data_IF_375838901752
#
_entry.id   IF_375838901752
#
_cell.length_a   1.000
_cell.length_b   1.000
_cell.length_c   1.000
_cell.angle_alpha   90.00
_cell.angle_beta   90.00
_cell.angle_gamma   90.00
#
_symmetry.space_group_name_H-M   'P 1'
#
loop_
_entity.id
_entity.type
_entity.pdbx_description
1 polymer ?
#
# COMPACT_ATOMS: atom_id res chain seq x y z
N UNK A 1 5.72 -21.53 -11.93
CA UNK A 1 5.19 -19.68 -12.50
C UNK A 1 4.61 -19.30 -11.70
N UNK A 2 4.49 -18.29 -10.66
CA UNK A 2 3.81 -17.46 -9.93
C UNK A 2 3.56 -16.00 -10.07
N UNK A 3 2.12 -15.77 -10.26
CA UNK A 3 1.94 -13.84 -9.67
C UNK A 3 1.96 -13.22 -8.92
N UNK A 4 2.34 -12.32 -8.49
CA UNK A 4 1.84 -11.27 -7.51
C UNK A 4 1.41 -10.11 -7.89
N UNK A 5 0.13 -9.37 -7.23
CA UNK A 5 -0.68 -8.48 -8.24
C UNK A 5 -0.76 -7.38 -6.56
N UNK A 6 -0.05 -6.17 -7.00
CA UNK A 6 -0.22 -5.29 -6.05
C UNK A 6 -1.13 -4.36 -6.22
N UNK A 7 -1.88 -3.98 -5.11
CA UNK A 7 -2.92 -2.86 -5.51
C UNK A 7 -3.34 -1.74 -4.36
N UNK A 8 -3.42 -0.77 -4.82
CA UNK A 8 -3.29 0.31 -3.82
C UNK A 8 -4.39 0.73 -3.76
N UNK A 9 -5.06 1.04 -2.22
CA UNK A 9 -6.35 1.11 -2.32
C UNK A 9 -6.90 2.08 -2.81
N UNK A 10 -7.88 2.18 -3.42
CA UNK A 10 -8.95 3.65 -4.12
C UNK A 10 -8.88 4.70 -3.07
N UNK A 11 -8.95 5.61 -3.98
CA UNK A 11 -8.92 7.06 -3.09
C UNK A 11 -9.90 7.26 -1.94
N UNK A 12 -9.60 7.46 -0.57
CA UNK A 12 -10.00 7.58 0.39
C UNK A 12 -10.45 9.26 0.67
N UNK A 13 -11.12 9.25 1.93
CA UNK A 13 -11.77 10.92 2.12
C UNK A 13 -10.47 11.79 2.48
N UNK A 14 -9.56 11.39 2.92
CA UNK A 14 -8.39 12.03 3.33
C UNK A 14 -7.48 12.32 2.33
N UNK A 15 -7.73 11.56 1.43
CA UNK A 15 -6.66 11.69 0.10
C UNK A 15 -7.85 13.00 -0.69
N UNK A 16 -8.67 12.92 -0.23
CA UNK A 16 -9.60 13.75 -1.25
C UNK A 16 -9.93 15.25 -0.64
N UNK A 17 -9.44 15.45 1.17
CA UNK A 17 -9.53 16.23 1.59
C UNK A 17 -7.74 17.17 1.87
N UNK A 18 -6.88 16.32 0.65
CA UNK A 18 -5.48 15.95 1.09
C UNK A 18 -4.65 16.00 2.52
N UNK A 19 -5.41 15.65 2.65
CA UNK A 19 -5.27 15.50 4.63
C UNK A 19 -3.76 14.10 4.37
N UNK A 20 -2.75 14.23 5.52
CA UNK A 20 -1.72 13.20 5.57
C UNK A 20 -2.93 11.98 6.58
N UNK A 21 -2.88 11.00 6.31
CA UNK A 21 -4.03 9.82 6.63
C UNK A 21 -2.82 8.85 7.93
N UNK A 22 -1.90 8.26 6.83
CA UNK A 22 -1.09 6.63 7.89
C UNK A 22 -1.68 5.75 8.51
N UNK A 23 -1.75 5.84 9.67
CA UNK A 23 -2.48 5.03 10.26
C UNK A 23 -4.02 5.52 10.68
N UNK A 24 -4.36 6.86 10.51
CA UNK A 24 -5.48 7.40 10.93
C UNK A 24 -6.59 6.31 9.96
N UNK A 25 -7.64 5.77 10.42
CA UNK A 25 -8.41 4.81 9.66
C UNK A 25 -9.58 5.59 9.16
N UNK A 26 -9.77 5.48 7.95
CA UNK A 26 -10.96 6.46 6.88
C UNK A 26 -11.04 5.72 6.21
N UNK A 27 -12.90 6.25 5.30
CA UNK A 27 -12.85 5.23 4.58
C UNK A 27 -13.00 5.22 2.99
N UNK A 28 -13.03 5.14 2.20
CA UNK A 28 -12.73 5.51 0.40
C UNK A 28 -14.16 6.15 0.32
N UNK A 29 -13.69 6.95 -0.41
CA UNK A 29 -14.98 7.97 -0.90
C UNK A 29 -15.82 7.46 -2.07
N UNK A 30 -16.92 7.75 -2.69
CA UNK A 30 -17.49 7.52 -4.26
C UNK A 30 -16.25 6.97 -5.30
N UNK A 31 -15.73 7.95 -5.99
CA UNK A 31 -14.72 7.48 -6.87
C UNK A 31 -13.81 6.37 -6.29
N UNK A 32 -13.13 6.05 -4.86
CA UNK A 32 -12.31 5.50 -4.50
C UNK A 32 -12.98 3.87 -4.35
N UNK A 33 -14.57 3.78 -4.16
CA UNK A 33 -15.17 2.67 -4.54
C UNK A 33 -15.07 1.96 -6.08
N UNK A 34 -15.45 3.41 -7.03
CA UNK A 34 -15.46 2.79 -8.58
C UNK A 34 -13.95 2.53 -9.16
N UNK A 35 -13.31 3.32 -8.34
CA UNK A 35 -11.63 2.89 -8.43
C UNK A 35 -11.35 1.02 -8.19
N UNK A 36 -11.90 0.48 -6.90
CA UNK A 36 -12.00 -0.50 -6.00
C UNK A 36 -12.69 -1.66 -7.40
N UNK A 37 -13.46 -1.43 -7.95
CA UNK A 37 -14.40 -1.77 -8.64
C UNK A 37 -13.91 -2.31 -10.20
N UNK A 38 -13.27 -0.67 -10.59
CA UNK A 38 -12.53 -1.04 -11.66
C UNK A 38 -11.39 -2.26 -11.91
N UNK A 39 -10.50 -2.12 -10.42
CA UNK A 39 -9.41 -3.23 -10.50
C UNK A 39 -10.27 -4.16 -9.96
N UNK A 40 -11.15 -4.58 -9.82
CA UNK A 40 -11.79 -6.21 -9.88
C UNK A 40 -12.12 -6.54 -11.14
N UNK A 41 -12.39 -5.03 -11.80
CA UNK A 41 -12.76 -6.13 -13.89
C UNK A 41 -11.39 -6.57 -13.97
N UNK A 42 -10.68 -5.60 -14.24
CA UNK A 42 -9.20 -5.86 -14.85
C UNK A 42 -8.72 -7.10 -14.26
N UNK A 43 -8.95 -7.30 -13.08
CA UNK A 43 -8.48 -8.62 -12.34
C UNK A 43 -9.18 -9.81 -13.12
N UNK A 44 -10.30 -9.56 -12.66
CA UNK A 44 -10.89 -10.81 -13.60
C UNK A 44 -11.08 -11.08 -15.12
N UNK A 45 -10.39 -9.95 -16.04
CA UNK A 45 -10.29 -10.19 -17.10
C UNK A 45 -9.18 -10.24 -17.41
N UNK A 46 -7.87 -10.50 -16.92
CA UNK A 46 -6.43 -10.60 -17.10
C UNK A 46 -6.04 -12.49 -17.57
N UNK A 47 -5.88 -12.04 -18.83
CA UNK A 47 -5.71 -13.72 -19.09
C UNK A 47 -4.33 -14.42 -18.07
N UNK A 48 -4.88 -15.79 -17.65
CA UNK A 48 -4.24 -16.48 -17.38
C UNK A 48 -3.64 -16.23 -15.50
N UNK A 49 -4.66 -15.00 -15.15
CA UNK A 49 -4.63 -15.04 -13.98
C UNK A 49 -5.55 -15.12 -12.65
N UNK A 50 -4.96 -16.42 -12.19
CA UNK A 50 -5.99 -17.37 -10.76
C UNK A 50 -5.45 -17.04 -9.46
N UNK A 51 -6.23 -16.06 -9.08
CA UNK A 51 -6.14 -15.56 -7.72
C UNK A 51 -6.69 -16.80 -6.83
N UNK A 52 -5.40 -16.69 -5.82
CA UNK A 52 -5.69 -17.99 -5.08
C UNK A 52 -5.74 -17.49 -3.62
N UNK A 53 -4.90 -16.37 -3.39
CA UNK A 53 -5.34 -15.48 -1.63
C UNK A 53 -5.30 -14.54 -1.86
N UNK A 54 -5.40 -13.57 -0.52
CA UNK A 54 -5.64 -11.96 -0.16
C UNK A 54 -4.82 -11.85 0.90
N UNK A 55 -3.78 -10.93 0.46
CA UNK A 55 -2.97 -10.06 1.75
C UNK A 55 -4.05 -8.65 1.84
N UNK A 56 -3.78 -8.25 2.78
CA UNK A 56 -4.23 -6.80 3.26
C UNK A 56 -4.11 -6.24 4.41
N UNK A 57 -3.46 -4.52 4.48
CA UNK A 57 -3.66 -4.03 6.02
C UNK A 57 -5.32 -4.70 7.06
N UNK A 58 -4.70 -3.79 8.25
CA UNK A 58 -5.81 -3.33 8.77
C UNK A 58 -6.77 -2.01 9.15
N UNK A 59 -6.42 -1.44 7.84
CA UNK A 59 -6.86 -0.21 7.54
C UNK A 59 -8.29 -0.35 6.74
N UNK A 60 -9.31 0.50 7.13
CA UNK A 60 -10.35 0.08 6.54
C UNK A 60 -10.39 -0.22 5.11
N UNK A 61 -9.86 1.02 4.28
CA UNK A 61 -9.38 1.89 3.07
C UNK A 61 -8.94 0.68 2.32
N UNK A 62 -7.85 -0.15 2.74
CA UNK A 62 -7.82 -1.28 1.95
C UNK A 62 -8.63 -3.06 2.10
N UNK A 63 -8.94 -2.72 3.17
CA UNK A 63 -10.01 -3.84 3.55
C UNK A 63 -11.28 -3.66 2.70
N UNK A 64 -11.90 -2.64 2.21
CA UNK A 64 -12.68 -2.18 1.49
C UNK A 64 -12.76 -2.50 0.19
N UNK A 65 -11.54 -2.01 -0.46
CA UNK A 65 -10.66 -2.16 -1.55
C UNK A 65 -10.46 -3.45 -2.13
N UNK A 66 -10.22 -3.99 -1.07
CA UNK A 66 -9.76 -5.70 -0.99
C UNK A 66 -10.83 -6.58 -1.56
N UNK A 67 -12.06 -6.51 -0.72
CA UNK A 67 -13.24 -6.69 -0.70
C UNK A 67 -13.84 -6.07 -1.88
N UNK A 68 -14.49 -5.40 -2.53
CA UNK A 68 -14.68 -4.44 -3.45
C UNK A 68 -14.63 -5.19 -4.71
N UNK A 69 -13.16 -5.56 -4.89
CA UNK A 69 -12.38 -5.70 -5.98
C UNK A 69 -12.40 -7.42 -6.16
N UNK A 70 -12.65 -8.15 -4.85
CA UNK A 70 -12.78 -9.65 -4.79
C UNK A 70 -13.99 -9.87 -5.19
N UNK A 71 -14.92 -8.81 -4.74
CA UNK A 71 -16.34 -9.05 -5.13
C UNK A 71 -16.96 -9.22 -6.47
N UNK A 72 -16.04 -8.20 -7.66
CA UNK A 72 -16.08 -7.74 -9.05
C UNK A 72 -15.69 -8.97 -9.53
N UNK A 73 -14.17 -9.35 -9.54
CA UNK A 73 -13.71 -10.34 -10.21
C UNK A 73 -14.46 -11.77 -9.59
N UNK A 74 -15.57 -11.72 -8.65
CA UNK A 74 -16.30 -13.21 -8.21
C UNK A 74 -14.96 -14.59 -7.38
N UNK A 75 -14.67 -13.52 -6.79
CA UNK A 75 -13.57 -14.41 -5.85
C UNK A 75 -13.49 -14.08 -4.46
N UNK A 76 -15.16 -13.14 -3.68
CA UNK A 76 -15.20 -13.31 -2.58
C UNK A 76 -14.71 -14.45 -1.56
N UNK A 77 -14.51 -15.45 -2.27
CA UNK A 77 -14.17 -16.61 -1.13
C UNK A 77 -12.34 -17.02 -1.34
N UNK A 78 -12.01 -16.38 -1.36
CA UNK A 78 -10.90 -16.57 -1.38
C UNK A 78 -10.41 -16.29 0.25
N UNK A 79 -9.21 -17.07 0.89
CA UNK A 79 -8.76 -16.52 1.79
C UNK A 79 -7.68 -15.50 2.12
N UNK A 80 -8.57 -14.67 3.10
CA UNK A 80 -7.95 -13.45 3.33
C UNK A 80 -6.84 -13.40 5.00
N UNK A 81 -5.48 -12.80 4.53
CA UNK A 81 -4.69 -12.39 5.12
C UNK A 81 -4.62 -11.15 5.90
N UNK A 82 -4.74 -10.88 6.92
CA UNK A 82 -4.72 -9.57 8.12
C UNK A 82 -3.13 -8.95 8.26
N UNK A 83 -2.47 -7.82 8.11
CA UNK A 83 -1.56 -7.93 9.10
C UNK A 83 -0.93 -6.32 9.05
N UNK A 84 -0.80 -5.85 10.22
CA UNK A 84 -0.41 -4.36 10.21
C UNK A 84 0.83 -3.84 9.97
N UNK A 85 1.51 -5.13 9.37
CA UNK A 85 2.83 -4.83 8.33
C UNK A 85 1.89 -3.71 7.25
N UNK A 86 1.30 -4.24 6.51
CA UNK A 86 0.80 -3.91 5.22
C UNK A 86 0.20 -2.31 5.50
N UNK A 87 0.00 -2.13 6.76
CA UNK A 87 -0.19 -0.58 7.20
C UNK A 87 0.35 0.42 6.28
N UNK A 88 -0.38 1.50 5.68
CA UNK A 88 0.13 2.65 5.47
C UNK A 88 1.25 3.25 6.53
N UNK A 89 2.77 4.13 5.74
CA UNK A 89 3.57 4.86 6.65
C UNK A 89 2.58 5.57 7.63
N UNK A 90 3.37 5.36 8.95
CA UNK A 90 2.83 6.11 10.32
C UNK A 90 3.73 7.85 9.93
N UNK A 91 2.41 9.18 9.84
CA UNK A 91 3.03 10.25 9.19
C UNK A 91 3.38 11.30 11.14
N UNK A 92 3.23 10.16 12.03
CA UNK A 92 3.43 10.95 13.37
C UNK A 92 2.35 12.03 13.54
N UNK A 93 3.36 13.33 13.81
CA UNK A 93 2.12 14.53 14.51
C UNK A 93 1.68 15.00 12.86
N UNK A 94 1.92 15.09 11.88
CA UNK A 94 1.85 15.21 10.71
C UNK A 94 0.01 14.68 10.49
N UNK A 95 0.04 13.58 11.18
CA UNK A 95 -1.41 13.15 11.15
C UNK A 95 -2.60 13.90 11.19
N UNK A 96 -3.19 13.69 10.32
CA UNK A 96 -4.95 14.92 10.11
C UNK A 96 -4.36 16.55 9.52
N UNK A 97 -3.09 16.71 9.40
CA UNK A 97 -2.84 18.03 8.64
C UNK A 97 -2.48 17.61 7.48
N UNK A 98 -3.27 19.29 7.27
CA UNK A 98 -3.32 19.47 5.51
C UNK A 98 -2.24 19.48 5.29
N UNK A 99 -1.47 19.22 3.53
CA UNK A 99 -0.57 19.07 2.87
C UNK A 99 0.26 20.71 2.96
N UNK A 100 -1.29 21.87 2.31
CA UNK A 100 -0.64 22.64 1.60
C UNK A 100 -0.44 23.66 2.88
N UNK A 101 -1.63 23.56 4.18
CA UNK A 101 -1.04 24.73 5.31
C UNK A 101 0.13 24.52 6.16
N UNK A 102 0.72 22.45 6.03
CA UNK A 102 2.34 21.96 6.35
C UNK A 102 3.01 22.99 5.04
N UNK A 103 3.27 22.64 4.09
CA UNK A 103 4.08 22.97 3.28
C UNK A 103 4.18 24.56 3.45
N UNK A 104 2.86 25.62 3.71
CA UNK A 104 3.33 27.02 4.16
C UNK A 104 4.02 27.26 5.06
N UNK A 105 3.56 26.38 6.44
CA UNK A 105 4.42 26.58 7.68
C UNK A 105 6.07 26.10 7.70
N UNK A 106 6.03 25.31 6.93
CA UNK A 106 7.56 24.52 7.44
C UNK A 106 8.63 24.56 5.98
N UNK A 107 8.26 25.14 4.85
CA UNK A 107 8.62 25.38 3.98
C UNK A 107 8.41 23.86 2.97
N UNK A 108 8.37 23.91 1.84
CA UNK A 108 7.96 23.02 0.78
C UNK A 108 9.44 21.65 0.66
N UNK A 109 10.83 22.18 1.00
CA UNK A 109 11.97 21.42 0.73
C UNK A 109 11.49 20.32 2.18
N UNK A 110 11.36 21.14 3.80
CA UNK A 110 10.81 20.34 4.71
C UNK A 110 10.08 19.37 4.55
N UNK A 111 8.37 19.61 3.46
CA UNK A 111 7.68 18.99 3.60
C UNK A 111 8.03 17.84 2.47
N UNK A 112 8.67 17.91 1.89
CA UNK A 112 9.32 17.41 0.25
C UNK A 112 10.08 15.98 1.62
N UNK A 113 10.96 16.79 2.24
CA UNK A 113 11.83 15.66 3.26
C UNK A 113 11.05 14.84 3.68
N UNK A 114 9.86 15.38 4.74
CA UNK A 114 8.74 14.34 5.33
C UNK A 114 7.94 13.50 5.00
N UNK A 115 7.51 13.77 3.20
CA UNK A 115 7.11 13.29 2.87
C UNK A 115 7.72 11.86 1.79
N UNK A 116 9.07 12.08 1.28
CA UNK A 116 9.38 11.68 0.42
C UNK A 116 10.91 11.37 0.45
N UNK A 117 12.09 11.44 1.40
CA UNK A 117 12.94 10.94 2.07
C UNK A 117 12.73 9.68 2.73
N UNK A 118 13.89 8.61 2.31
CA UNK A 118 13.91 6.99 2.28
C UNK A 118 13.64 7.01 4.32
N UNK A 119 15.01 8.08 5.00
CA UNK A 119 15.16 7.64 6.22
C UNK A 119 15.02 9.03 7.03
N UNK A 120 14.08 10.16 6.59
CA UNK A 120 13.85 11.05 7.22
C UNK A 120 12.10 11.10 7.89
N UNK A 121 11.97 10.78 8.95
CA UNK A 121 10.96 10.18 9.49
C UNK A 121 9.91 11.74 9.57
N UNK A 122 8.89 12.51 10.05
CA UNK A 122 7.71 13.66 10.28
C UNK A 122 8.39 13.33 11.90
N UNK A 123 7.91 14.46 12.12
CA UNK A 123 7.90 14.54 13.79
C UNK A 123 7.30 13.57 14.67
N UNK A 124 7.52 12.74 15.70
CA UNK A 124 6.56 11.83 16.54
C UNK A 124 5.91 12.37 17.22
N UNK A 125 4.29 11.20 16.87
CA UNK A 125 3.43 12.08 18.34
C UNK A 125 3.90 11.89 19.35
N UNK A 126 3.87 13.40 20.20
CA UNK A 126 4.08 13.13 21.77
C UNK A 126 3.31 11.68 22.49
N UNK A 127 3.93 11.74 23.25
CA UNK A 127 3.61 10.78 24.59
C UNK A 127 2.00 10.88 24.87
N UNK A 128 1.24 10.51 25.15
CA UNK A 128 0.02 9.90 25.29
C UNK A 128 -0.91 10.77 24.43
N UNK A 129 -0.70 10.78 23.29
CA UNK A 129 -1.19 11.75 21.91
C UNK A 129 -2.65 10.73 21.47
N UNK A 130 -3.69 11.51 21.85
CA UNK A 130 -5.02 10.33 21.04
C UNK A 130 -5.25 10.21 19.87
N UNK A 131 -4.21 10.58 19.31
CA UNK A 131 -3.87 10.07 17.69
C UNK A 131 -3.11 8.37 17.79
N UNK A 132 -2.34 8.46 18.84
CA UNK A 132 -1.81 7.09 18.55
C UNK A 132 -2.67 5.96 18.82
N UNK A 133 -2.07 4.56 17.81
CA UNK A 133 -2.84 3.50 18.11
C UNK A 133 -2.05 2.02 19.02
N UNK A 134 -2.04 2.99 20.56
CA UNK A 134 -1.71 2.12 21.34
C UNK A 134 -2.73 2.03 21.96
N UNK A 135 -3.37 0.95 22.28
CA UNK A 135 -4.29 0.15 23.11
C UNK A 135 -5.53 0.05 21.83
N UNK A 136 -5.69 0.18 20.67
CA UNK A 136 -6.27 0.62 19.69
C UNK A 136 -6.51 -1.52 19.68
N UNK A 137 -7.76 -1.69 19.65
CA UNK A 137 -7.97 -3.08 19.36
C UNK A 137 -7.52 -4.34 18.39
N UNK A 138 -7.12 -3.54 17.32
CA UNK A 138 -6.98 -3.70 16.06
C UNK A 138 -5.22 -4.31 16.20
N UNK A 139 -4.38 -3.64 17.04
CA UNK A 139 -3.32 -4.01 17.40
C UNK A 139 -2.69 -4.73 18.68
N UNK A 140 -3.74 -5.36 19.29
CA UNK A 140 -3.84 -5.55 20.83
C UNK A 140 -2.57 -7.07 20.67
N UNK A 141 -2.31 -7.72 19.23
CA UNK A 141 -1.69 -9.05 19.56
C UNK A 141 -0.18 -8.34 19.03
N UNK A 142 0.16 -6.79 18.90
CA UNK A 142 0.78 -6.51 18.76
C UNK A 142 2.21 -6.12 19.48
N UNK A 143 3.31 -5.90 19.74
CA UNK A 143 4.07 -5.91 20.55
C UNK A 143 3.74 -3.83 21.14
N UNK A 144 3.95 -3.40 22.16
CA UNK A 144 3.61 -2.10 22.03
C UNK A 144 4.58 -1.38 21.62
N UNK A 145 5.66 -1.41 21.39
CA UNK A 145 7.34 -0.97 21.43
C UNK A 145 7.26 -1.32 19.16
N UNK A 146 6.58 -1.69 19.14
CA UNK A 146 6.50 -2.04 17.27
C UNK A 146 5.29 -1.43 16.57
N UNK A 147 4.52 -0.76 17.78
CA UNK A 147 3.45 0.95 17.51
C UNK A 147 4.27 1.49 17.23
N UNK A 148 4.48 2.04 15.79
CA UNK A 148 5.09 3.24 15.38
C UNK A 148 4.80 4.85 15.91
N UNK A 149 5.37 5.74 16.39
CA UNK A 149 4.93 7.00 16.77
C UNK A 149 5.13 7.91 15.69
N UNK A 150 5.79 7.21 14.70
CA UNK A 150 6.54 8.04 13.68
C UNK A 150 7.15 7.11 12.80
N UNK A 151 7.48 7.21 10.98
CA UNK A 151 7.55 6.19 10.38
C UNK A 151 8.38 7.08 9.28
N UNK A 152 9.43 6.86 8.74
CA UNK A 152 9.98 7.16 7.32
C UNK A 152 10.04 5.85 6.63
N UNK A 153 10.23 6.07 5.08
CA UNK A 153 9.85 4.85 4.33
C UNK A 153 11.17 3.33 4.72
N UNK A 154 12.00 3.89 5.02
CA UNK A 154 12.84 2.74 5.62
C UNK A 154 12.25 1.90 7.08
N UNK A 155 11.62 2.65 7.97
CA UNK A 155 10.63 1.83 8.94
C UNK A 155 9.67 1.31 8.20
N UNK A 156 9.06 1.39 7.32
CA UNK A 156 8.41 0.60 6.51
C UNK A 156 8.75 -0.50 6.11
N UNK A 157 9.70 -0.44 5.09
CA UNK A 157 10.58 -1.29 4.42
C UNK A 157 11.02 -2.75 5.84
N UNK A 158 11.51 -1.82 6.72
CA UNK A 158 12.29 -2.42 8.37
C UNK A 158 10.69 -3.71 8.55
N UNK A 159 9.37 -3.05 8.77
CA UNK A 159 8.52 -4.26 9.22
C UNK A 159 7.69 -5.24 7.76
N UNK A 160 7.88 -4.61 6.44
CA UNK A 160 7.48 -5.22 5.40
C UNK A 160 8.22 -6.12 4.90
N UNK A 161 9.41 -6.27 4.98
CA UNK A 161 10.47 -7.37 4.61
C UNK A 161 10.16 -8.46 4.99
N UNK A 162 10.14 -8.91 6.62
CA UNK A 162 10.28 -10.40 6.74
C UNK A 162 8.65 -10.62 6.89
N UNK A 163 7.47 -9.77 6.72
CA UNK A 163 6.54 -9.95 6.32
C UNK A 163 6.52 -11.02 4.83
N UNK A 164 6.85 -10.27 3.98
CA UNK A 164 7.05 -11.05 2.56
C UNK A 164 7.67 -12.12 2.74
N UNK A 165 9.00 -12.20 3.15
CA UNK A 165 9.66 -13.30 2.93
C UNK A 165 9.30 -14.66 4.04
N UNK A 166 8.40 -14.01 4.96
CA UNK A 166 8.22 -15.15 5.87
C UNK A 166 6.52 -15.80 5.57
N UNK A 167 5.89 -14.85 4.70
CA UNK A 167 4.48 -14.87 4.48
C UNK A 167 3.89 -14.82 3.23
N UNK A 168 4.14 -14.21 2.39
CA UNK A 168 3.85 -13.77 1.05
C UNK A 168 4.47 -14.47 0.26
N UNK A 169 5.69 -14.94 0.51
CA UNK A 169 6.91 -15.50 -0.49
C UNK A 169 6.53 -17.32 -0.11
N UNK A 170 5.94 -17.14 1.31
CA UNK A 170 5.41 -19.04 1.43
C UNK A 170 4.13 -18.99 0.27
N UNK A 171 3.40 -18.22 0.35
CA UNK A 171 1.99 -18.06 -0.53
C UNK A 171 2.21 -17.97 -2.24
N UNK A 172 3.11 -17.65 -2.34
CA UNK A 172 3.89 -17.52 -3.96
C UNK A 172 4.05 -18.87 -4.23
N UNK A 173 5.32 -19.24 -3.54
CA UNK A 173 5.62 -20.72 -3.72
C UNK A 173 4.66 -21.81 -3.74
N UNK A 174 3.55 -22.06 -2.66
CA UNK A 174 2.66 -22.81 -2.70
C UNK A 174 1.42 -22.41 -4.08
N UNK A 175 1.23 -21.36 -3.88
CA UNK A 175 0.05 -21.44 -5.10
C UNK A 175 0.70 -21.03 -6.08
N UNK A 176 2.02 -21.10 -6.29
CA UNK A 176 2.93 -21.24 -7.90
C UNK A 176 3.02 -22.30 -8.31
N UNK A 177 3.18 -23.36 -7.60
CA UNK A 177 2.86 -24.86 -8.12
C UNK A 177 2.22 -25.25 -8.68
N UNK A 178 0.39 -24.52 -8.27
CA UNK A 178 -0.48 -24.92 -8.84
C UNK A 178 -0.38 -23.63 -9.87
N UNK A 179 0.03 -22.85 -10.37
CA UNK A 179 -0.34 -21.65 -11.67
C UNK A 179 -1.05 -20.30 -10.76
N UNK A 180 -1.22 -20.67 -9.44
CA UNK A 180 -1.97 -19.38 -8.45
C UNK A 180 -1.29 -17.98 -8.49
N UNK A 181 -2.17 -17.23 -7.91
CA UNK A 181 -1.48 -16.10 -7.80
C UNK A 181 -1.95 -15.41 -6.74
N UNK A 182 -1.40 -14.63 -6.03
CA UNK A 182 -1.00 -13.46 -4.72
C UNK A 182 -1.76 -12.70 -4.81
N UNK A 183 -2.52 -12.36 -4.80
CA UNK A 183 -3.06 -10.49 -4.24
C UNK A 183 -2.32 -9.86 -2.98
N UNK A 184 -1.78 -8.67 -2.98
CA UNK A 184 -1.88 -7.76 -2.07
C UNK A 184 -2.94 -6.50 -2.63
N UNK A 185 -3.19 -6.00 -1.53
CA UNK A 185 -4.56 -4.63 -1.40
C UNK A 185 -3.90 -4.05 0.10
N UNK A 186 -2.48 -2.65 -0.32
CA UNK A 186 -2.64 -1.83 0.44
C UNK A 186 -2.71 -0.48 0.46
N UNK A 187 -1.43 0.03 0.63
CA UNK A 187 -0.67 1.72 0.94
C UNK A 187 0.25 1.75 -0.11
N UNK A 188 0.24 3.22 -0.60
CA UNK A 188 1.33 3.60 -1.20
C UNK A 188 2.59 3.70 -0.97
N UNK A 189 2.88 3.96 0.61
CA UNK A 189 4.63 3.55 1.02
C UNK A 189 4.73 1.77 1.14
N UNK A 190 3.76 0.72 1.83
CA UNK A 190 3.73 -0.17 2.22
C UNK A 190 4.00 -1.00 0.57
N UNK A 191 3.71 -0.51 -0.05
CA UNK A 191 3.70 -0.98 -1.64
C UNK A 191 4.67 -1.05 -2.63
N UNK A 192 5.42 0.18 -2.05
CA UNK A 192 6.52 1.03 -2.49
C UNK A 192 7.50 0.24 -1.75
N UNK A 193 7.73 0.21 -0.14
CA UNK A 193 8.75 -1.20 0.44
C UNK A 193 8.48 -2.58 -0.11
N UNK A 194 7.71 -2.75 -0.88
CA UNK A 194 7.56 -4.13 -1.42
C UNK A 194 7.94 -4.34 -2.90
N UNK A 195 7.81 -3.00 -3.63
CA UNK A 195 8.82 -3.13 -5.09
C UNK A 195 10.05 -2.61 -4.69
N UNK A 196 10.55 -1.91 -3.49
CA UNK A 196 11.77 -1.52 -3.44
C UNK A 196 12.48 -2.95 -3.12
N UNK A 197 11.84 -4.18 -2.01
CA UNK A 197 12.43 -5.31 -1.99
C UNK A 197 12.53 -6.37 -3.12
N UNK A 198 11.11 -6.35 -3.97
CA UNK A 198 11.07 -7.12 -5.03
C UNK A 198 12.12 -6.53 -5.61
N UNK A 199 12.03 -5.46 -6.53
CA UNK A 199 12.83 -4.94 -8.16
C UNK A 199 14.13 -4.21 -7.66
N UNK A 200 14.68 -4.24 -6.21
CA UNK A 200 15.73 -3.96 -5.81
C UNK A 200 16.68 -2.39 -6.50
N UNK A 201 15.16 -1.46 -6.33
CA UNK A 201 15.31 -0.14 -6.64
C UNK A 201 15.67 0.57 -5.72
N UNK A 202 16.62 1.32 -6.05
CA UNK A 202 17.80 2.35 -5.18
C UNK A 202 17.16 3.77 -4.32
N UNK A 203 17.66 3.46 -3.20
CA UNK A 203 17.15 4.63 -2.09
C UNK A 203 16.67 5.74 -2.28
N UNK A 204 17.43 6.53 -3.75
CA UNK A 204 17.26 7.63 -4.66
C UNK A 204 16.34 7.83 -5.32
N UNK A 205 15.91 6.01 -6.32
CA UNK A 205 15.19 6.25 -7.02
C UNK A 205 13.41 5.70 -6.03
N UNK A 206 13.68 5.16 -5.50
CA UNK A 206 11.81 4.99 -4.65
C UNK A 206 11.25 6.21 -4.12
N UNK A 207 11.95 7.42 -3.62
CA UNK A 207 11.58 8.31 -3.55
C UNK A 207 10.63 9.01 -4.57
N UNK A 208 10.82 8.53 -5.65
CA UNK A 208 10.01 9.30 -6.92
C UNK A 208 8.92 8.42 -7.23
N UNK A 209 9.27 6.98 -6.96
CA UNK A 209 7.85 5.92 -7.57
C UNK A 209 6.22 6.53 -6.80
N UNK A 210 6.03 6.71 -7.76
CA UNK A 210 4.40 7.07 -7.53
C UNK A 210 3.77 5.25 -7.52
N UNK A 211 2.64 5.45 -6.78
CA UNK A 211 1.86 3.92 -6.82
C UNK A 211 -0.03 4.26 -6.94
N UNK A 212 -0.31 4.45 -8.54
CA UNK A 212 -1.40 5.10 -8.54
C UNK A 212 -3.22 4.07 -8.09
N UNK A 213 -3.71 4.80 -7.05
CA UNK A 213 -4.97 4.63 -6.46
C UNK A 213 -5.59 3.27 -7.83
N UNK A 214 -5.84 1.88 -7.60
CA UNK A 214 -7.40 1.35 -7.62
C UNK A 214 -6.29 0.47 -8.99
N UNK A 215 -5.22 0.49 -9.35
CA UNK A 215 -4.77 0.38 -10.46
C UNK A 215 -3.68 -1.30 -10.31
N UNK A 216 -3.74 -1.96 -10.24
CA UNK A 216 -3.33 -3.57 -10.49
C UNK A 216 -2.04 -3.48 -10.68
N UNK A 217 -0.71 -3.79 -10.23
CA UNK A 217 0.32 -3.61 -10.67
C UNK A 217 1.21 -5.10 -10.43
N UNK A 218 1.24 -6.05 -11.49
CA UNK A 218 1.50 -7.29 -11.48
C UNK A 218 2.95 -7.93 -11.87
N UNK A 219 3.16 -8.67 -10.79
CA UNK A 219 5.05 -9.11 -11.21
C UNK A 219 4.62 -10.48 -10.95
N UNK A 220 5.27 -11.06 -12.10
CA UNK A 220 5.22 -12.58 -12.84
C UNK A 220 6.99 -12.84 -12.21
N UNK A 221 6.78 -14.24 -11.79
CA UNK A 221 7.87 -15.00 -11.00
C UNK A 221 8.39 -16.36 -11.72
N UNK A 222 9.51 -17.29 -11.72
CA UNK A 222 9.65 -17.69 -12.27
C UNK A 222 9.63 -18.70 -11.06
N UNK A 223 10.27 -20.25 -10.93
CA UNK A 223 9.60 -21.14 -9.78
C UNK A 223 10.79 -20.52 -8.55
N UNK A 224 11.94 -20.15 -8.55
CA UNK A 224 12.88 -19.59 -7.81
C UNK A 224 12.35 -17.85 -7.19
N UNK A 225 11.36 -17.81 -7.98
CA UNK A 225 11.24 -15.98 -7.24
C UNK A 225 12.01 -15.19 -7.95
N UNK A 226 12.50 -15.25 -9.31
CA UNK A 226 13.32 -14.27 -10.24
C UNK A 226 11.85 -13.86 -10.65
N UNK A 227 12.12 -12.52 -11.22
CA UNK A 227 11.18 -11.62 -11.50
C UNK A 227 11.53 -11.52 -13.07
N UNK A 228 10.37 -12.50 -13.93
CA UNK A 228 10.35 -12.48 -15.43
C UNK A 228 9.93 -11.29 -16.13
N UNK A 229 8.78 -10.42 -15.17
CA UNK A 229 8.14 -9.36 -16.50
C UNK A 229 7.13 -8.21 -14.61
N UNK A 230 7.24 -6.91 -15.10
CA UNK A 230 6.47 -6.27 -14.01
C UNK A 230 5.71 -5.30 -14.78
N UNK A 231 4.27 -4.81 -14.56
CA UNK A 231 3.24 -3.65 -15.66
C UNK A 231 2.33 -3.87 -14.95
N UNK A 232 1.56 -3.02 -14.88
CA UNK A 232 -0.02 -2.33 -14.87
C UNK A 232 -0.37 -3.07 -15.34
N UNK A 233 -1.71 -3.52 -15.43
CA UNK A 233 -2.98 -3.63 -15.76
C UNK A 233 -3.90 -3.22 -16.31
N UNK A 234 -4.16 -3.45 -17.82
CA UNK A 234 -5.08 -2.55 -18.60
C UNK A 234 -3.94 -1.40 -19.00
N UNK A 235 -4.75 -0.19 -19.35
CA UNK A 235 -4.14 0.72 -20.28
C UNK A 235 -2.89 1.63 -19.28
N UNK A 236 -1.40 1.04 -20.15
CA UNK A 236 -0.37 1.98 -19.42
C UNK A 236 0.00 3.01 -19.22
N UNK A 237 -1.28 3.91 -20.28
CA UNK A 237 -1.03 5.53 -20.48
C UNK A 237 -2.07 6.34 -19.38
N UNK A 238 -3.77 5.53 -18.88
CA UNK A 238 -4.35 5.53 -17.71
C UNK A 238 -3.46 5.36 -16.42
N UNK A 239 -2.07 4.10 -16.30
CA UNK A 239 -1.51 4.12 -15.40
C UNK A 239 -0.92 4.78 -15.02
N UNK A 240 0.02 5.75 -16.25
CA UNK A 240 0.47 6.62 -16.05
C UNK A 240 0.31 8.39 -15.55
N UNK A 241 -0.91 8.31 -16.05
CA UNK A 241 -1.99 9.63 -16.28
C UNK A 241 -2.16 9.72 -14.40
N UNK A 242 -2.70 8.41 -13.72
CA UNK A 242 -2.99 7.99 -12.27
C UNK A 242 -1.79 8.18 -11.61
N UNK A 243 -0.40 8.01 -11.98
CA UNK A 243 0.05 7.75 -10.72
C UNK A 243 0.92 9.65 -10.74
N UNK A 244 0.91 10.32 -11.98
CA UNK A 244 0.59 11.88 -11.90
C UNK A 244 -0.01 12.62 -11.28
N UNK A 245 -1.43 12.37 -11.30
CA UNK A 245 -2.29 12.56 -10.15
C UNK A 245 -1.98 12.73 -9.16
N UNK A 246 -1.20 11.29 -8.56
CA UNK A 246 -0.74 11.39 -7.10
C UNK A 246 0.25 12.21 -6.86
N UNK A 247 1.21 12.28 -8.00
CA UNK A 247 2.27 13.07 -7.42
C UNK A 247 2.08 14.75 -7.44
N UNK A 248 1.09 15.42 -7.99
CA UNK A 248 0.18 16.92 -8.11
C UNK A 248 -0.47 16.87 -6.63
N UNK A 249 -0.48 15.75 -6.30
CA UNK A 249 -1.65 16.27 -4.68
C UNK A 249 -0.90 16.54 -3.58
N UNK A 250 0.82 16.55 -4.20
CA UNK A 250 1.86 16.99 -3.42
C UNK A 250 2.33 18.07 -2.79
N UNK A 251 1.58 19.24 -3.63
CA UNK A 251 1.94 20.61 -4.38
C UNK A 251 2.46 20.77 -5.20
#
# INVERSE_FOLDING_TARGET
MADLILLRHGRSEWNELNLFTGWHDVDLTTEGVAEAQTAGVLLANEPGLDLRVLHTSLLSRAIRTANISLSTANRSWLPVRRSWRLNERHYGDLTGKDKKETAEKFGMEQLKLWRRSYDVPPPPLPDGDPRSNVGDPRYRDVPVEAIPMTECLKDVVARVSPYFTEVIAEDLRKEGVLGGSVLVVAHGNSLRALRMILQNIPEDEITELEIPTGIPYRIKFDSELNILSAGYLGDAGAAQAAAEAVARQAG
#
